data_IF_522227319631
#
_entry.id   IF_522227319631
#
_cell.length_a   1.000
_cell.length_b   1.000
_cell.length_c   1.000
_cell.angle_alpha   90.00
_cell.angle_beta   90.00
_cell.angle_gamma   90.00
#
_symmetry.space_group_name_H-M   'P 1'
#
loop_
_entity.id
_entity.type
_entity.pdbx_description
1 polymer ?
#
# COMPACT_ATOMS: atom_id res chain seq x y z
N UNK A 1 29.81 -24.43 5.11
CA UNK A 1 29.28 -23.77 6.38
C UNK A 1 28.01 -23.37 6.02
N UNK A 2 26.87 -23.82 5.66
CA UNK A 2 25.55 -23.92 5.55
C UNK A 2 25.02 -23.03 7.33
N UNK A 3 24.58 -22.00 6.47
CA UNK A 3 23.63 -21.43 8.25
C UNK A 3 22.32 -22.07 8.38
N UNK A 4 22.05 -22.72 8.83
CA UNK A 4 20.45 -23.46 9.02
C UNK A 4 19.12 -22.62 8.61
N UNK A 5 18.78 -22.46 7.58
CA UNK A 5 17.21 -21.91 7.45
C UNK A 5 16.43 -22.04 8.54
N UNK A 6 16.73 -22.07 9.80
CA UNK A 6 15.74 -22.75 10.55
C UNK A 6 14.91 -21.27 11.38
N UNK A 7 15.86 -20.30 11.62
CA UNK A 7 15.78 -19.16 11.74
C UNK A 7 14.96 -18.51 10.93
N UNK A 8 14.59 -18.29 9.99
CA UNK A 8 13.92 -17.70 8.99
C UNK A 8 12.76 -17.56 8.97
N UNK A 9 11.70 -16.68 9.68
CA UNK A 9 10.66 -16.38 10.29
C UNK A 9 10.36 -15.07 9.54
N UNK A 10 9.46 -15.32 8.15
CA UNK A 10 8.41 -14.65 7.35
C UNK A 10 7.42 -13.89 8.26
N UNK A 11 7.54 -12.94 9.21
CA UNK A 11 6.57 -12.67 10.27
C UNK A 11 5.98 -10.84 9.46
N UNK A 12 6.56 -10.70 8.22
CA UNK A 12 5.70 -9.84 7.31
C UNK A 12 4.48 -10.15 6.50
N UNK A 13 3.20 -10.16 6.95
CA UNK A 13 2.38 -10.20 5.99
C UNK A 13 2.06 -8.90 4.89
N UNK A 14 0.79 -9.25 4.29
CA UNK A 14 0.31 -8.16 3.00
C UNK A 14 -1.21 -8.08 3.62
N UNK A 15 -1.34 -6.67 3.34
CA UNK A 15 -3.09 -6.29 3.42
C UNK A 15 -3.56 -6.28 1.93
N UNK A 16 -5.29 -6.61 1.52
CA UNK A 16 -5.44 -6.19 0.44
C UNK A 16 -6.38 -4.68 0.77
N UNK A 17 -6.10 -3.98 0.20
CA UNK A 17 -6.61 -2.85 0.54
C UNK A 17 -7.68 -2.37 -0.99
N UNK A 18 -9.41 -2.25 -1.17
CA UNK A 18 -10.16 -1.68 -1.81
C UNK A 18 -10.89 -0.79 -1.94
N UNK A 19 -10.59 0.61 -2.75
CA UNK A 19 -11.00 2.05 -2.04
C UNK A 19 -11.97 2.13 -3.79
N UNK A 20 -13.38 2.44 -3.45
CA UNK A 20 -14.23 3.16 -3.94
C UNK A 20 -13.85 4.96 -4.71
N UNK A 21 -13.20 5.34 -5.89
CA UNK A 21 -12.49 6.51 -5.67
C UNK A 21 -14.03 7.46 -6.62
N UNK A 22 -14.25 8.74 -5.97
CA UNK A 22 -15.45 9.63 -6.85
C UNK A 22 -14.42 10.17 -8.19
N UNK A 23 -13.04 9.80 -8.28
CA UNK A 23 -12.20 10.49 -9.51
C UNK A 23 -10.93 9.92 -10.07
N UNK A 24 -10.49 9.60 -11.03
CA UNK A 24 -9.26 9.18 -10.92
C UNK A 24 -8.19 9.73 -9.76
N UNK A 25 -7.14 8.87 -9.57
CA UNK A 25 -6.35 9.36 -8.52
C UNK A 25 -5.23 10.12 -9.19
N UNK A 26 -4.31 11.15 -9.13
CA UNK A 26 -3.06 11.73 -9.50
C UNK A 26 -2.11 10.93 -8.11
N UNK A 27 -1.22 10.89 -9.39
CA UNK A 27 0.39 10.54 -8.52
C UNK A 27 1.48 11.02 -8.80
N UNK A 28 2.50 11.50 -7.93
CA UNK A 28 3.44 12.30 -8.59
C UNK A 28 4.42 11.17 -9.67
N UNK A 29 4.53 11.56 -10.54
CA UNK A 29 5.71 10.98 -11.90
C UNK A 29 4.76 10.30 -12.47
N UNK A 30 3.88 10.21 -12.75
CA UNK A 30 2.77 9.21 -12.97
C UNK A 30 1.80 9.77 -13.89
N UNK A 31 1.85 9.70 -15.41
CA UNK A 31 0.87 10.54 -15.92
C UNK A 31 -0.70 9.41 -16.40
N UNK A 32 -1.22 10.15 -16.54
CA UNK A 32 -2.97 9.30 -17.17
C UNK A 32 -3.10 7.96 -17.33
N UNK A 33 -2.06 8.03 -18.36
CA UNK A 33 -1.97 6.97 -19.13
C UNK A 33 -1.33 5.66 -18.68
N UNK A 34 -0.45 5.96 -17.65
CA UNK A 34 0.01 5.02 -16.87
C UNK A 34 -0.64 4.08 -15.94
N UNK A 35 -1.88 5.22 -15.90
CA UNK A 35 -2.85 4.93 -14.31
C UNK A 35 -3.51 3.12 -14.91
N UNK A 36 -3.05 2.87 -16.07
CA UNK A 36 -3.78 1.29 -16.67
C UNK A 36 -3.02 0.27 -16.04
N UNK A 37 -1.20 0.96 -16.41
CA UNK A 37 -0.59 -0.08 -15.75
C UNK A 37 -0.59 -0.09 -14.34
N UNK A 38 0.20 -1.49 -13.85
CA UNK A 38 0.52 -1.85 -12.25
C UNK A 38 1.45 -1.03 -12.13
N UNK A 39 1.00 -0.33 -10.52
CA UNK A 39 1.63 1.35 -10.04
C UNK A 39 2.18 0.32 -8.39
N UNK A 40 3.73 0.60 -8.65
CA UNK A 40 4.43 0.28 -7.23
C UNK A 40 5.06 1.33 -7.18
N UNK A 41 4.31 1.54 -5.45
CA UNK A 41 4.47 2.93 -4.61
C UNK A 41 5.53 2.30 -3.86
N UNK A 42 6.79 2.81 -3.30
CA UNK A 42 7.55 2.39 -2.10
C UNK A 42 8.47 3.33 -1.87
N UNK A 43 8.55 3.79 -0.45
CA UNK A 43 9.48 4.45 0.18
C UNK A 43 10.49 4.63 -0.29
N UNK A 44 11.84 5.23 0.03
CA UNK A 44 12.85 4.87 -0.35
C UNK A 44 13.62 4.08 0.29
N UNK A 45 15.06 3.19 -0.17
CA UNK A 45 15.71 2.01 -0.17
C UNK A 45 15.59 1.87 1.49
N UNK A 46 15.90 3.09 2.04
CA UNK A 46 16.26 2.91 3.47
C UNK A 46 14.74 3.44 4.54
N UNK A 47 13.95 3.75 3.80
CA UNK A 47 12.61 3.62 3.87
C UNK A 47 11.86 2.44 4.33
N UNK A 48 12.44 1.41 3.13
CA UNK A 48 11.73 0.24 3.21
C UNK A 48 12.29 -0.90 4.12
N UNK A 49 13.62 -0.44 4.80
CA UNK A 49 14.20 -1.04 6.02
C UNK A 49 13.44 -0.93 6.84
N UNK A 50 13.22 0.44 7.35
CA UNK A 50 12.46 1.08 8.52
C UNK A 50 10.92 0.66 8.17
N UNK A 51 10.78 0.62 7.16
CA UNK A 51 9.32 0.04 7.30
C UNK A 51 8.98 -1.32 7.72
N UNK A 52 10.15 -2.18 7.07
CA UNK A 52 9.70 -3.71 7.34
C UNK A 52 10.06 -4.28 9.18
N UNK A 53 10.71 -2.86 9.61
CA UNK A 53 11.49 -3.44 11.09
C UNK A 53 10.23 -3.45 12.17
N UNK A 54 8.97 -2.56 12.17
CA UNK A 54 7.74 -3.16 13.22
C UNK A 54 7.47 -4.10 13.09
N UNK A 55 6.91 -4.61 11.90
CA UNK A 55 6.81 -5.90 11.46
C UNK A 55 7.59 -6.59 11.93
N UNK A 56 8.62 -6.80 12.51
CA UNK A 56 9.04 -7.83 13.52
C UNK A 56 8.87 -8.43 15.18
N UNK A 57 8.29 -6.65 15.20
CA UNK A 57 7.63 -6.95 16.72
C UNK A 57 6.23 -7.11 16.66
N UNK A 58 5.63 -7.08 15.13
CA UNK A 58 4.17 -7.64 15.49
C UNK A 58 3.72 -5.94 15.75
N UNK A 59 4.53 -5.06 15.42
CA UNK A 59 3.55 -3.68 15.26
C UNK A 59 3.24 -3.31 13.78
N UNK A 60 2.31 -2.22 13.67
CA UNK A 60 1.95 -1.75 12.60
C UNK A 60 3.30 -0.62 12.13
N UNK A 61 3.27 -0.40 11.00
CA UNK A 61 4.54 0.69 10.08
C UNK A 61 3.31 1.86 9.76
N UNK A 62 4.48 2.70 9.65
CA UNK A 62 3.83 4.36 9.25
C UNK A 62 3.97 4.00 7.73
N UNK A 63 4.73 2.94 7.16
CA UNK A 63 5.51 3.07 5.78
C UNK A 63 5.03 2.18 4.83
N UNK A 64 4.30 2.10 3.77
CA UNK A 64 4.04 0.74 3.43
C UNK A 64 4.59 0.98 1.83
N UNK A 65 5.05 -0.21 1.31
CA UNK A 65 4.80 -0.17 -0.29
C UNK A 65 3.44 -0.55 -0.81
N UNK A 66 2.92 -0.09 -1.82
CA UNK A 66 1.85 -0.17 -2.52
C UNK A 66 1.74 -1.08 -3.61
N UNK A 67 1.56 -2.03 -4.24
CA UNK A 67 1.58 -2.72 -5.32
C UNK A 67 -0.06 -2.65 -5.98
N UNK A 68 -0.35 -1.15 -6.92
CA UNK A 68 -1.86 -0.78 -7.20
C UNK A 68 -1.95 -1.23 -8.52
N UNK A 69 -3.58 -1.54 -8.72
CA UNK A 69 -3.91 -1.52 -10.00
C UNK A 69 -5.12 -0.66 -9.61
N UNK A 70 -6.07 0.01 -11.44
CA UNK A 70 -6.84 0.78 -11.22
C UNK A 70 -7.88 -0.25 -12.68
N UNK A 71 -8.75 -1.01 -12.17
CA UNK A 71 -8.91 -1.66 -13.16
C UNK A 71 -10.35 -1.06 -14.06
N UNK A 72 -11.01 0.05 -13.63
CA UNK A 72 -11.66 1.05 -13.85
C UNK A 72 -11.25 2.04 -15.13
N UNK A 73 -9.46 2.05 -14.90
CA UNK A 73 -9.13 2.51 -16.45
C UNK A 73 -9.54 2.00 -17.56
N UNK A 74 -9.31 0.65 -17.78
CA UNK A 74 -9.04 -0.44 -19.00
C UNK A 74 -10.64 -0.76 -19.04
N UNK A 75 -11.50 -1.41 -18.34
CA UNK A 75 -12.69 -1.16 -18.27
C UNK A 75 -13.78 -0.44 -16.98
N UNK A 76 -13.97 0.56 -18.22
CA UNK A 76 -14.97 1.60 -16.86
C UNK A 76 -16.43 0.52 -16.56
N UNK A 77 -17.16 -0.60 -16.80
CA UNK A 77 -17.78 -0.84 -17.13
C UNK A 77 -18.08 -1.62 -15.01
N UNK A 78 -16.75 -2.02 -15.15
CA UNK A 78 -16.22 -2.17 -13.77
C UNK A 78 -16.69 -1.57 -12.21
N UNK A 79 -17.24 -0.12 -12.71
CA UNK A 79 -17.76 1.03 -11.64
C UNK A 79 -19.33 1.73 -12.13
N UNK A 80 -19.81 2.48 -11.53
CA UNK A 80 -20.59 3.66 -11.82
C UNK A 80 -19.71 4.97 -12.92
N UNK A 81 -20.32 5.11 -13.45
CA UNK A 81 -20.02 6.37 -14.37
C UNK A 81 -19.07 7.53 -13.73
N UNK A 82 -18.10 8.09 -13.71
CA UNK A 82 -17.05 8.85 -13.11
C UNK A 82 -16.27 8.33 -11.69
N UNK A 83 -17.02 6.89 -11.32
CA UNK A 83 -16.04 5.83 -10.30
C UNK A 83 -14.97 5.38 -10.90
N UNK A 84 -14.38 5.43 -9.86
CA UNK A 84 -13.09 4.12 -10.06
C UNK A 84 -12.35 3.31 -9.05
N UNK A 85 -12.20 2.11 -9.42
CA UNK A 85 -12.32 1.19 -8.28
C UNK A 85 -10.47 1.44 -7.99
N UNK A 86 -9.50 1.22 -6.99
CA UNK A 86 -8.39 0.84 -6.82
C UNK A 86 -7.92 -0.32 -5.83
N UNK A 87 -7.56 -0.98 -6.29
CA UNK A 87 -7.15 -2.11 -5.46
C UNK A 87 -5.62 -2.20 -5.63
N UNK A 88 -5.34 -2.63 -4.02
CA UNK A 88 -3.69 -2.68 -4.04
C UNK A 88 -3.45 -3.47 -2.95
N UNK A 89 -2.41 -4.27 -3.34
CA UNK A 89 -1.67 -5.40 -2.01
C UNK A 89 -0.71 -4.00 -1.66
N UNK A 90 -0.67 -4.00 -0.26
CA UNK A 90 -0.22 -3.30 0.49
C UNK A 90 1.00 -4.22 1.51
N UNK A 91 2.46 -3.98 1.59
CA UNK A 91 3.29 -4.90 2.04
C UNK A 91 3.50 -4.27 3.08
N UNK A 92 4.69 -4.52 4.12
CA UNK A 92 5.08 -4.42 5.49
C UNK A 92 3.66 -4.28 6.21
N UNK A 93 2.40 -5.08 6.22
CA UNK A 93 1.61 -4.87 7.41
C UNK A 93 2.02 -6.61 8.12
N UNK A 94 2.20 -6.40 9.46
CA UNK A 94 2.49 -7.55 10.26
C UNK A 94 0.91 -8.50 10.28
N UNK A 95 1.32 -10.04 10.19
CA UNK A 95 0.06 -10.90 9.98
C UNK A 95 -0.62 -10.63 11.13
N UNK A 96 0.11 -10.83 12.40
CA UNK A 96 -0.80 -10.85 13.78
C UNK A 96 -0.51 -9.60 14.36
N UNK A 97 -1.30 -8.73 14.49
CA UNK A 97 -0.64 -7.38 14.95
C UNK A 97 -0.49 -8.11 16.63
N UNK A 98 0.12 -6.96 17.31
CA UNK A 98 0.03 -7.25 19.38
C UNK A 98 -1.46 -6.41 19.53
N UNK A 99 -1.89 -5.26 19.30
CA UNK A 99 -2.72 -4.63 19.48
C UNK A 99 -4.16 -5.31 18.91
N UNK A 100 -3.86 -6.64 18.38
CA UNK A 100 -5.08 -7.57 17.91
C UNK A 100 -5.40 -6.42 15.92
N UNK A 101 -6.35 -7.47 15.53
CA UNK A 101 -7.27 -6.72 14.61
C UNK A 101 -8.19 -5.93 14.80
N UNK A 102 -8.94 -5.69 15.58
CA UNK A 102 -10.38 -5.27 15.94
C UNK A 102 -9.85 -3.91 16.13
N UNK A 103 -8.54 -3.93 16.82
CA UNK A 103 -7.90 -2.14 17.21
C UNK A 103 -7.04 -2.07 15.84
N UNK A 104 -6.42 -2.77 15.21
CA UNK A 104 -5.19 -2.60 14.40
C UNK A 104 -6.13 -1.90 12.76
N UNK A 105 -7.30 -2.92 12.06
CA UNK A 105 -7.85 -2.72 11.31
C UNK A 105 -7.89 -1.24 11.17
N UNK A 106 -8.81 -0.27 11.76
CA UNK A 106 -8.98 1.16 11.83
C UNK A 106 -7.47 1.64 11.89
N UNK A 107 -6.75 1.58 12.37
CA UNK A 107 -5.36 2.24 12.91
C UNK A 107 -4.43 2.21 10.82
N UNK A 108 -4.72 0.80 11.22
CA UNK A 108 -3.74 0.51 9.34
C UNK A 108 -4.98 1.52 8.54
N UNK A 109 -5.99 1.44 7.98
CA UNK A 109 -6.73 2.28 7.24
C UNK A 109 -6.59 3.76 6.66
N UNK A 110 -6.60 4.16 8.11
CA UNK A 110 -6.22 5.34 8.84
C UNK A 110 -4.56 5.82 7.97
N UNK A 111 -3.62 5.24 8.45
CA UNK A 111 -2.53 5.43 7.94
C UNK A 111 -2.16 5.14 6.50
N UNK A 112 -2.90 4.00 6.19
CA UNK A 112 -2.79 3.57 4.63
C UNK A 112 -3.68 4.76 3.77
N UNK A 113 -4.75 5.43 4.07
CA UNK A 113 -5.55 6.55 3.38
C UNK A 113 -4.42 7.92 3.50
N UNK A 114 -3.66 8.13 5.06
CA UNK A 114 -3.12 8.99 4.84
C UNK A 114 -1.88 9.01 4.15
N UNK A 115 -1.22 7.94 3.79
CA UNK A 115 -0.11 7.89 2.67
C UNK A 115 -0.52 8.18 1.51
N UNK A 116 -1.31 7.28 1.05
CA UNK A 116 -1.95 7.77 -0.35
C UNK A 116 -2.46 8.90 -0.18
N UNK A 117 -3.54 9.75 0.02
CA UNK A 117 -3.17 10.98 0.41
C UNK A 117 -1.95 11.88 -0.10
N UNK A 118 -1.21 11.80 0.95
CA UNK A 118 0.37 12.42 0.66
C UNK A 118 0.70 12.50 -0.55
N UNK A 119 0.83 11.11 -1.08
CA UNK A 119 1.35 11.09 -2.60
C UNK A 119 0.52 11.49 -3.77
N UNK A 120 -0.47 11.93 -3.35
CA UNK A 120 -1.94 12.48 -4.15
C UNK A 120 -1.46 13.70 -4.22
N UNK A 121 -1.25 14.46 -3.25
CA UNK A 121 -1.02 15.63 -2.90
C UNK A 121 0.11 15.92 -3.26
N UNK A 122 1.70 15.28 -3.25
CA UNK A 122 2.96 15.95 -3.62
C UNK A 122 3.19 16.46 -5.25
N UNK A 123 2.16 17.13 -5.66
CA UNK A 123 2.14 17.77 -6.76
C UNK A 123 2.14 19.27 -6.72
N UNK A 124 3.90 19.76 -5.86
CA UNK A 124 4.86 20.84 -6.36
C UNK A 124 6.29 20.33 -5.86
N UNK A 125 6.98 20.29 -6.29
CA UNK A 125 8.33 20.15 -6.01
C UNK A 125 9.28 19.48 -6.91
N UNK A 126 9.47 19.83 -8.35
CA UNK A 126 10.81 20.12 -9.07
C UNK A 126 10.50 20.68 -10.63
#
# INVERSE_FOLDING_TARGET
MAKRVEHYRSRSGTAKLHLALSALPSFTGVNDAQLAERLVITPSMDGMETALNPTKYRELSNLHTFDISIPTVEDPALAPSGQHILSAIVHYVPYAPDIGWEAGKPQLMHQLLSELRRMHQASALS
#
